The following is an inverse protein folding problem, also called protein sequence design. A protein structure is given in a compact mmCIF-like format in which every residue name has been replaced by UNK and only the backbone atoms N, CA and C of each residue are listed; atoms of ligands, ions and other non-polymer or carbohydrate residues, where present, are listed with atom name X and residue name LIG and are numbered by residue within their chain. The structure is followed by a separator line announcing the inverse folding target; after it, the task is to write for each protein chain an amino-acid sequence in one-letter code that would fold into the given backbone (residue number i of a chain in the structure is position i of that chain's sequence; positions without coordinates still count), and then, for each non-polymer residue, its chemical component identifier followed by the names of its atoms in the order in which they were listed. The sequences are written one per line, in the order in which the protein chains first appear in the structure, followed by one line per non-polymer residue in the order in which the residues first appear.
data_IF_298988758322
#
_entry.id   IF_298988758322
#
_cell.length_a   1.000
_cell.length_b   1.000
_cell.length_c   1.000
_cell.angle_alpha   90.00
_cell.angle_beta   90.00
_cell.angle_gamma   90.00
#
_symmetry.space_group_name_H-M   'P 1'
#
loop_
_entity.id
_entity.type
_entity.pdbx_description
1 polymer ?
#
# COMPACT_ATOMS: atom_id res chain seq x y z
N UNK A 1 23.73 -59.13 -3.44
CA UNK A 1 24.16 -58.30 -4.67
C UNK A 1 22.61 -57.91 -4.43
N UNK A 2 22.38 -56.62 -4.32
CA UNK A 2 20.66 -56.00 -4.43
C UNK A 2 21.02 -54.79 -5.04
N UNK A 3 20.52 -54.91 -6.37
CA UNK A 3 20.83 -53.58 -7.37
C UNK A 3 19.49 -52.75 -7.11
N UNK A 4 19.43 -51.47 -6.46
CA UNK A 4 18.22 -50.84 -6.36
C UNK A 4 18.11 -50.32 -7.49
N UNK A 5 16.78 -50.48 -8.53
CA UNK A 5 16.50 -49.90 -9.99
C UNK A 5 15.52 -48.15 -9.38
N UNK A 6 16.30 -46.91 -9.65
CA UNK A 6 16.19 -45.58 -9.59
C UNK A 6 14.90 -45.59 -10.27
N UNK A 7 14.03 -44.84 -10.42
CA UNK A 7 12.60 -44.51 -11.30
C UNK A 7 12.97 -43.19 -11.20
N UNK A 8 13.24 -42.18 -12.13
CA UNK A 8 13.32 -41.15 -12.65
C UNK A 8 12.04 -40.34 -12.76
N UNK A 9 11.63 -39.37 -11.46
CA UNK A 9 10.71 -39.00 -11.81
C UNK A 9 10.54 -37.48 -12.19
N UNK A 10 10.31 -37.17 -13.43
CA UNK A 10 10.38 -35.98 -14.71
C UNK A 10 9.46 -35.28 -13.35
N UNK A 11 9.49 -34.24 -13.37
CA UNK A 11 8.95 -33.23 -12.26
C UNK A 11 8.65 -32.03 -13.62
N UNK A 12 7.28 -32.00 -14.37
CA UNK A 12 6.41 -31.11 -14.59
C UNK A 12 6.76 -29.84 -13.92
N UNK A 13 6.68 -29.14 -14.92
CA UNK A 13 6.66 -27.52 -14.60
C UNK A 13 5.06 -26.78 -14.08
N UNK A 14 5.38 -27.15 -12.97
CA UNK A 14 3.91 -25.97 -11.88
C UNK A 14 3.80 -24.61 -12.61
N UNK A 15 3.12 -24.80 -13.74
CA UNK A 15 2.41 -23.54 -14.34
C UNK A 15 1.54 -22.98 -12.78
N UNK A 16 1.98 -21.87 -12.74
CA UNK A 16 1.23 -20.54 -11.78
C UNK A 16 -0.12 -20.48 -12.59
N UNK A 17 -0.98 -20.37 -11.83
CA UNK A 17 -2.30 -20.01 -12.42
C UNK A 17 -2.68 -18.48 -12.45
N UNK A 18 -2.49 -18.30 -13.41
CA UNK A 18 -2.58 -16.77 -13.99
C UNK A 18 -3.81 -16.55 -14.60
N UNK A 19 -4.70 -16.65 -13.21
CA UNK A 19 -6.70 -16.31 -13.22
C UNK A 19 -6.75 -15.05 -12.73
N UNK A 20 -6.15 -14.17 -13.05
CA UNK A 20 -6.62 -12.87 -12.51
C UNK A 20 -8.14 -13.08 -13.35
N UNK A 21 -9.57 -12.47 -12.61
CA UNK A 21 -10.66 -13.08 -13.32
C UNK A 21 -11.26 -11.74 -14.65
N UNK A 22 -11.66 -11.94 -15.55
CA UNK A 22 -12.54 -11.12 -16.69
C UNK A 22 -12.66 -9.53 -15.72
N UNK A 23 -13.51 -9.27 -14.79
CA UNK A 23 -13.51 -8.18 -14.54
C UNK A 23 -12.87 -7.68 -13.18
N UNK A 24 -11.69 -8.47 -12.75
CA UNK A 24 -10.58 -7.34 -12.34
C UNK A 24 -10.06 -6.73 -13.56
N UNK A 25 -9.74 -7.56 -14.50
CA UNK A 25 -8.81 -7.10 -15.72
C UNK A 25 -9.52 -5.49 -16.36
N UNK A 26 -11.17 -5.76 -16.80
CA UNK A 26 -11.83 -4.48 -17.10
C UNK A 26 -11.57 -3.94 -16.17
N UNK A 27 -11.89 -3.60 -14.84
CA UNK A 27 -11.69 -2.20 -13.85
C UNK A 27 -10.30 -1.61 -13.86
N UNK A 28 -9.39 -2.77 -14.28
CA UNK A 28 -7.95 -2.01 -14.46
C UNK A 28 -7.58 -0.94 -15.76
N UNK A 29 -8.20 -1.91 -16.80
CA UNK A 29 -8.63 -0.97 -17.89
C UNK A 29 -9.29 0.23 -18.05
N UNK A 30 -10.10 0.32 -17.19
CA UNK A 30 -11.01 1.67 -16.94
C UNK A 30 -10.11 2.70 -16.16
N UNK A 31 -9.60 1.88 -15.38
CA UNK A 31 -8.88 3.37 -14.30
C UNK A 31 -7.07 3.80 -15.54
N UNK A 32 -6.24 2.65 -15.97
CA UNK A 32 -5.74 2.89 -17.38
C UNK A 32 -6.04 4.07 -18.07
N UNK A 33 -7.10 3.98 -18.70
CA UNK A 33 -7.96 5.15 -19.63
C UNK A 33 -8.34 6.80 -18.80
N UNK A 34 -8.09 6.98 -17.39
CA UNK A 34 -8.08 7.84 -16.79
C UNK A 34 -7.29 8.60 -16.58
N UNK A 35 -7.01 9.79 -16.79
CA UNK A 35 -6.01 10.98 -16.59
C UNK A 35 -6.61 11.51 -14.91
N UNK A 36 -6.77 10.40 -14.20
CA UNK A 36 -6.84 11.27 -12.64
C UNK A 36 -5.45 10.57 -11.46
N UNK A 37 -5.37 11.68 -10.85
CA UNK A 37 -3.96 11.14 -9.96
C UNK A 37 -5.16 10.05 -8.80
N UNK A 38 -5.96 9.73 -8.99
CA UNK A 38 -6.81 8.87 -8.16
C UNK A 38 -6.88 7.63 -8.67
N UNK A 39 -7.00 7.46 -9.79
CA UNK A 39 -6.68 6.33 -11.32
C UNK A 39 -4.96 5.27 -10.80
N UNK A 40 -3.97 6.86 -11.09
CA UNK A 40 -2.63 6.64 -10.60
C UNK A 40 -2.71 5.68 -9.75
N UNK A 41 -3.18 6.20 -7.87
CA UNK A 41 -3.18 5.88 -6.91
C UNK A 41 -3.70 4.42 -6.56
N UNK A 42 -4.72 3.55 -7.17
CA UNK A 42 -5.56 2.63 -7.36
C UNK A 42 -4.64 2.22 -8.22
N UNK A 43 -3.97 2.16 -9.24
CA UNK A 43 -3.33 1.26 -9.91
C UNK A 43 -1.74 0.48 -8.94
N UNK A 44 -1.20 1.84 -8.52
CA UNK A 44 -0.07 1.35 -7.92
C UNK A 44 -0.62 0.64 -6.63
N UNK A 45 -1.40 0.91 -5.96
CA UNK A 45 -2.14 0.07 -5.10
C UNK A 45 -2.22 -1.12 -5.31
N UNK A 46 -3.01 -1.28 -6.81
CA UNK A 46 -3.03 -2.70 -6.99
C UNK A 46 -1.52 -3.65 -7.80
N UNK A 47 -0.70 -2.43 -8.05
CA UNK A 47 0.44 -3.51 -8.17
C UNK A 47 1.54 -4.24 -6.81
N UNK A 48 0.99 -3.60 -5.56
CA UNK A 48 1.59 -3.94 -4.81
C UNK A 48 0.95 -4.82 -4.01
N UNK A 49 -0.70 -4.78 -3.84
CA UNK A 49 -1.59 -5.75 -3.57
C UNK A 49 -2.81 -6.36 -4.03
N UNK A 50 -3.12 -7.10 -3.72
CA UNK A 50 -3.82 -8.36 -4.37
C UNK A 50 -5.51 -8.14 -3.17
N UNK A 51 -6.12 -6.81 -4.18
CA UNK A 51 -7.70 -6.41 -3.34
C UNK A 51 -8.57 -7.43 -4.25
N UNK A 52 -9.58 -7.50 -2.90
CA UNK A 52 -10.96 -7.81 -3.52
C UNK A 52 -11.39 -7.76 -4.83
N UNK A 53 -12.19 -8.10 -5.52
CA UNK A 53 -12.89 -7.30 -6.42
C UNK A 53 -13.66 -6.57 -6.24
N UNK A 54 -14.12 -7.35 -5.43
CA UNK A 54 -15.60 -5.23 -4.73
C UNK A 54 -15.18 -4.51 -3.99
N UNK A 55 -14.03 -4.56 -3.32
CA UNK A 55 -13.44 -3.42 -3.02
C UNK A 55 -13.06 -2.71 -4.04
N UNK A 56 -12.12 -2.91 -4.92
CA UNK A 56 -11.33 -2.56 -6.39
C UNK A 56 -12.60 -1.86 -7.04
N UNK A 57 -13.72 -2.45 -7.28
CA UNK A 57 -14.82 -1.47 -7.86
C UNK A 57 -15.80 -0.59 -7.31
N UNK A 58 -15.46 -0.31 -5.86
CA UNK A 58 -16.10 0.43 -4.43
C UNK A 58 -15.10 1.97 -5.03
N UNK A 59 -13.65 1.18 -4.27
CA UNK A 59 -12.77 2.57 -4.95
C UNK A 59 -12.65 3.24 -6.14
N UNK A 60 -12.98 2.22 -7.30
CA UNK A 60 -13.35 2.87 -8.74
C UNK A 60 -14.66 4.12 -8.89
N UNK A 61 -15.44 3.24 -8.08
CA UNK A 61 -16.86 4.19 -8.39
C UNK A 61 -16.96 5.13 -7.93
N UNK A 62 -16.65 5.10 -6.05
CA UNK A 62 -16.22 6.20 -5.19
C UNK A 62 -15.45 7.39 -5.65
N UNK A 63 -14.27 6.97 -5.98
CA UNK A 63 -13.07 7.83 -6.84
C UNK A 63 -13.71 8.73 -8.17
N UNK A 64 -14.47 8.06 -8.64
CA UNK A 64 -15.13 8.77 -9.80
C UNK A 64 -16.25 10.11 -9.27
N UNK A 65 -16.65 10.13 -8.02
CA UNK A 65 -17.56 10.99 -8.12
C UNK A 65 -18.75 11.18 -8.72
N UNK A 66 -19.20 10.11 -9.35
CA UNK A 66 -20.57 10.38 -10.65
C UNK A 66 -21.22 8.76 -9.99
N UNK A 67 -21.89 8.39 -9.40
CA UNK A 67 -23.09 8.39 -9.59
C UNK A 67 -24.13 7.86 -8.39
N UNK A 68 -25.27 8.81 -8.01
CA UNK A 68 -25.54 8.07 -7.04
C UNK A 68 -26.43 6.41 -7.03
N UNK A 69 -25.58 5.31 -7.73
CA UNK A 69 -25.94 4.28 -7.81
C UNK A 69 -25.73 3.20 -6.67
N UNK A 70 -26.31 2.96 -5.48
CA UNK A 70 -25.37 2.21 -4.60
C UNK A 70 -24.81 1.14 -5.19
N UNK A 71 -23.42 0.72 -4.69
CA UNK A 71 -22.53 0.03 -5.32
C UNK A 71 -23.41 -1.83 -5.05
N UNK A 72 -23.48 -2.06 -5.83
CA UNK A 72 -23.79 -3.33 -6.10
C UNK A 72 -23.70 -4.35 -5.57
N UNK A 73 -22.89 -4.55 -4.79
CA UNK A 73 -22.75 -5.39 -3.64
C UNK A 73 -22.21 -4.88 -2.50
N UNK A 74 -22.75 -5.67 -1.12
CA UNK A 74 -22.44 -5.08 0.09
C UNK A 74 -21.24 -5.23 0.57
N UNK A 75 -19.82 -4.95 0.45
CA UNK A 75 -18.50 -4.90 1.45
C UNK A 75 -19.06 -5.31 2.95
N UNK A 76 -18.53 -6.13 3.87
CA UNK A 76 -19.24 -6.56 4.84
C UNK A 76 -17.46 -5.53 5.45
N UNK A 77 -18.18 -5.18 7.33
CA UNK A 77 -17.66 -4.23 8.14
C UNK A 77 -16.22 -5.38 8.21
N UNK A 78 -16.29 -6.62 7.96
CA UNK A 78 -15.23 -7.49 8.37
C UNK A 78 -14.23 -7.94 7.12
N UNK A 79 -14.93 -7.66 5.65
CA UNK A 79 -14.04 -7.57 4.83
C UNK A 79 -12.87 -6.75 4.55
N UNK A 80 -13.60 -5.29 5.08
CA UNK A 80 -12.52 -3.98 4.95
C UNK A 80 -11.66 -3.90 5.74
N UNK A 81 -12.14 -4.48 7.29
CA UNK A 81 -10.82 -4.50 8.58
C UNK A 81 -9.83 -5.43 7.68
N UNK A 82 -10.32 -7.03 7.22
CA UNK A 82 -9.49 -7.71 6.69
C UNK A 82 -8.63 -6.99 5.31
N UNK A 83 -8.92 -6.24 4.75
CA UNK A 83 -7.91 -5.23 3.98
C UNK A 83 -7.13 -4.52 4.72
N UNK A 84 -7.63 -3.94 5.44
CA UNK A 84 -6.81 -2.62 6.07
C UNK A 84 -5.50 -3.58 7.10
N UNK A 85 -5.62 -4.28 7.50
CA UNK A 85 -4.98 -5.33 8.37
C UNK A 85 -3.62 -6.33 7.07
N UNK A 86 -4.22 -6.31 5.94
CA UNK A 86 -3.76 -6.92 4.84
C UNK A 86 -2.46 -5.74 4.45
N UNK A 87 -3.01 -4.55 4.36
CA UNK A 87 -2.27 -3.40 4.29
C UNK A 87 -1.09 -3.27 5.27
N UNK A 88 -1.62 -3.12 6.26
CA UNK A 88 -0.69 -2.78 7.44
C UNK A 88 0.20 -4.24 7.60
N UNK A 89 0.38 -5.13 7.94
CA UNK A 89 1.20 -6.40 7.32
C UNK A 89 2.17 -6.24 6.36
N UNK A 90 1.90 -5.66 5.14
CA UNK A 90 2.52 -5.34 4.01
C UNK A 90 3.64 -3.98 4.31
N UNK A 91 2.86 -3.23 4.91
CA UNK A 91 3.59 -1.96 5.78
C UNK A 91 5.03 -2.20 6.22
N UNK A 92 4.64 -2.62 7.56
CA UNK A 92 5.88 -3.31 8.38
C UNK A 92 6.42 -4.25 7.90
N UNK A 93 5.95 -5.45 7.21
CA UNK A 93 6.93 -6.38 6.99
C UNK A 93 7.30 -6.48 5.37
N UNK A 94 7.53 -4.95 4.99
CA UNK A 94 7.94 -5.22 3.69
C UNK A 94 8.08 -3.53 2.99
N UNK A 95 7.50 -2.80 2.79
CA UNK A 95 7.31 -1.44 2.09
C UNK A 95 8.30 -0.77 3.23
N UNK A 96 8.43 -0.64 4.43
CA UNK A 96 9.06 0.10 5.49
C UNK A 96 10.38 0.07 5.53
N UNK A 97 11.01 -1.13 5.85
CA UNK A 97 12.13 -1.85 5.69
C UNK A 97 12.82 -1.45 4.14
N UNK A 98 12.09 -1.67 3.20
CA UNK A 98 12.43 -1.87 1.82
C UNK A 98 13.28 -0.06 1.96
N UNK A 99 12.45 0.59 2.24
CA UNK A 99 12.43 1.89 2.26
C UNK A 99 13.46 2.74 2.87
N UNK A 100 13.64 1.87 3.94
CA UNK A 100 14.30 2.28 5.11
C UNK A 100 16.52 1.62 4.45
N UNK A 101 15.98 0.53 3.74
CA UNK A 101 17.71 0.12 3.38
C UNK A 101 17.82 0.89 2.02
N UNK A 102 16.68 1.29 1.10
CA UNK A 102 17.00 2.15 -0.04
C UNK A 102 17.85 3.59 0.54
N UNK A 103 17.20 3.89 1.72
CA UNK A 103 18.16 5.46 2.48
C UNK A 103 19.60 4.53 2.59
N UNK A 104 19.60 3.74 3.57
CA UNK A 104 20.48 3.42 3.66
C UNK A 104 21.74 3.12 2.43
N UNK A 105 21.63 2.74 1.31
CA UNK A 105 22.37 3.05 0.32
C UNK A 105 22.49 4.15 -0.29
N UNK A 106 21.61 5.19 -0.37
CA UNK A 106 21.90 6.21 -1.46
C UNK A 106 22.50 7.04 0.05
N UNK A 107 22.68 6.74 1.29
CA UNK A 107 23.27 7.58 2.09
C UNK A 107 24.94 6.40 1.89
N UNK A 108 25.27 5.61 1.84
CA UNK A 108 26.52 5.32 1.95
C UNK A 108 27.14 5.59 0.60
N UNK A 109 26.54 5.65 -0.37
CA UNK A 109 26.53 6.31 -1.51
C UNK A 109 27.31 7.85 -1.72
N UNK A 110 26.66 8.22 -0.96
CA UNK A 110 26.57 9.86 -0.88
C UNK A 110 26.70 10.50 0.54
N UNK A 111 27.69 9.98 1.52
CA UNK A 111 27.58 10.24 3.06
C UNK A 111 27.54 11.93 3.41
N UNK A 112 28.16 12.26 2.51
CA UNK A 112 28.46 14.62 2.68
C UNK A 112 27.29 14.57 2.51
N UNK A 113 26.21 14.24 1.49
CA UNK A 113 25.12 15.17 1.50
C UNK A 113 24.11 15.27 2.29
N UNK A 114 24.07 16.65 3.23
CA UNK A 114 23.27 17.00 4.42
C UNK A 114 21.86 16.56 4.52
N UNK A 115 21.47 16.84 2.85
CA UNK A 115 19.87 16.94 2.37
C UNK A 115 19.41 15.57 2.76
N UNK A 116 20.06 14.36 1.94
CA UNK A 116 19.82 13.30 2.08
C UNK A 116 19.84 12.72 3.55
N UNK A 117 20.61 13.22 4.23
CA UNK A 117 20.29 12.92 6.19
C UNK A 117 19.01 13.60 6.72
N UNK A 118 18.78 14.53 5.99
CA UNK A 118 17.87 15.24 6.69
C UNK A 118 16.50 14.96 5.98
N UNK A 119 16.33 14.14 4.45
CA UNK A 119 15.29 13.29 4.45
C UNK A 119 15.61 12.25 5.06
N UNK A 120 16.50 11.50 5.26
CA UNK A 120 16.48 10.47 6.47
C UNK A 120 15.65 10.53 7.43
N UNK A 121 16.27 11.77 7.81
CA UNK A 121 15.56 11.85 9.58
C UNK A 121 13.99 12.10 9.51
N UNK A 122 13.80 12.63 8.91
CA UNK A 122 12.92 13.14 8.44
C UNK A 122 11.16 12.03 8.03
N UNK A 123 11.80 11.04 7.32
CA UNK A 123 11.40 9.27 7.06
C UNK A 123 11.25 8.69 8.36
N UNK A 124 12.65 8.76 9.13
CA UNK A 124 12.34 7.95 10.37
C UNK A 124 11.33 8.42 11.74
N UNK A 125 11.28 9.68 11.61
CA UNK A 125 10.51 10.50 12.06
C UNK A 125 8.58 9.46 11.84
N UNK A 126 8.53 10.14 10.04
CA UNK A 126 7.24 9.43 9.25
C UNK A 126 7.33 8.14 10.01
N UNK A 127 8.07 6.86 9.57
CA UNK A 127 8.34 5.81 9.79
C UNK A 127 7.48 5.38 11.86
N UNK A 128 8.19 5.87 12.38
CA UNK A 128 7.82 6.05 13.52
C UNK A 128 6.52 6.12 13.85
N UNK A 129 5.77 7.29 13.53
CA UNK A 129 4.35 7.75 13.58
C UNK A 129 3.43 6.99 12.92
N UNK A 130 3.67 5.95 11.77
CA UNK A 130 2.73 5.60 10.92
C UNK A 130 2.78 4.15 11.77
N UNK A 131 4.09 3.42 12.10
CA UNK A 131 4.60 2.52 12.69
C UNK A 131 3.14 2.27 14.14
N UNK A 132 3.09 3.58 14.92
CA UNK A 132 2.51 3.39 16.51
C UNK A 132 1.06 3.24 16.18
N UNK A 133 0.59 4.51 14.89
CA UNK A 133 -0.85 4.71 14.35
C UNK A 133 -1.46 3.50 14.07
N UNK A 134 -0.46 2.73 13.39
CA UNK A 134 -0.94 1.58 12.73
C UNK A 134 -1.18 0.39 13.72
N UNK A 135 -0.42 0.12 15.29
CA UNK A 135 -0.71 -0.25 16.01
C UNK A 135 -2.13 0.05 17.18
N UNK A 136 -2.24 1.29 17.12
CA UNK A 136 -3.29 2.02 17.61
C UNK A 136 -4.87 1.17 16.71
N UNK A 137 -4.65 1.09 15.85
CA UNK A 137 -6.05 1.11 14.89
C UNK A 137 -6.02 -0.56 14.76
N UNK A 138 -4.88 -1.75 14.71
CA UNK A 138 -4.72 -2.79 15.46
C UNK A 138 -5.81 -3.05 16.64
N UNK A 139 -4.97 -2.47 17.68
CA UNK A 139 -5.68 -2.53 18.81
C UNK A 139 -7.69 -2.67 18.43
N UNK A 140 -8.20 -1.57 18.05
CA UNK A 140 -9.60 -1.04 17.34
C UNK A 140 -9.95 -2.22 16.98
N UNK A 141 -9.22 -2.86 15.90
CA UNK A 141 -10.00 -3.70 15.18
C UNK A 141 -10.30 -4.96 15.85
N UNK A 142 -9.10 -5.57 16.88
CA UNK A 142 -9.52 -6.42 18.16
C UNK A 142 -10.92 -6.45 18.66
N UNK A 143 -10.81 -4.76 19.30
CA UNK A 143 -12.00 -4.74 19.77
C UNK A 143 -13.73 -4.77 18.97
N UNK A 144 -13.17 -4.39 17.77
CA UNK A 144 -14.57 -4.53 17.08
C UNK A 144 -14.60 -5.80 16.63
N UNK A 145 -13.45 -7.07 16.38
CA UNK A 145 -13.74 -7.88 16.18
C UNK A 145 -14.52 -9.03 17.45
N UNK A 146 -14.43 -8.43 18.71
CA UNK A 146 -15.15 -8.73 19.71
C UNK A 146 -16.20 -8.19 19.89
N UNK A 147 -16.43 -7.38 19.47
CA UNK A 147 -17.96 -6.68 19.46
C UNK A 147 -17.92 -5.76 20.44
N UNK A 148 -16.60 -5.21 20.88
CA UNK A 148 -16.14 -4.20 21.69
C UNK A 148 -16.48 -2.82 20.90
N UNK A 149 -16.92 -1.72 21.88
CA UNK A 149 -16.65 -0.38 21.25
C UNK A 149 -15.28 -0.17 21.58
N UNK A 150 -14.24 0.36 20.16
CA UNK A 150 -13.23 0.64 20.52
C UNK A 150 -13.32 2.05 20.47
N UNK A 151 -12.24 3.14 20.83
CA UNK A 151 -11.73 4.37 20.97
C UNK A 151 -11.81 5.24 19.30
N UNK A 152 -12.73 5.25 18.81
CA UNK A 152 -12.95 6.23 17.25
C UNK A 152 -11.88 7.34 17.42
N UNK A 153 -11.25 7.32 17.94
CA UNK A 153 -10.07 8.71 18.12
C UNK A 153 -9.16 8.67 16.87
N UNK A 154 -8.42 7.20 16.38
CA UNK A 154 -7.13 6.84 16.25
C UNK A 154 -7.43 6.99 14.31
N UNK A 155 -8.67 7.23 13.95
CA UNK A 155 -8.55 6.83 12.54
C UNK A 155 -9.15 8.63 12.06
N UNK A 156 -8.49 9.82 12.90
CA UNK A 156 -8.49 11.28 12.47
C UNK A 156 -6.89 11.78 12.49
N UNK A 157 -5.92 10.83 12.64
CA UNK A 157 -4.47 11.05 12.24
C UNK A 157 -3.76 11.15 11.15
N UNK A 158 -4.41 10.55 9.94
CA UNK A 158 -4.20 10.30 8.71
C UNK A 158 -3.29 11.65 8.20
N UNK A 159 -4.33 12.74 8.41
CA UNK A 159 -4.29 13.77 7.46
C UNK A 159 -2.52 14.46 7.46
N UNK A 160 -2.03 14.51 8.51
CA UNK A 160 -0.76 15.06 8.59
C UNK A 160 0.34 14.40 8.08
N UNK A 161 0.25 12.97 8.46
CA UNK A 161 1.25 11.93 8.10
C UNK A 161 1.70 11.72 6.70
N UNK A 162 0.71 11.94 5.87
CA UNK A 162 0.84 11.78 4.15
C UNK A 162 1.36 13.29 3.72
N UNK A 163 1.57 14.33 4.43
CA UNK A 163 2.34 15.46 3.83
C UNK A 163 3.75 15.62 4.19
N UNK A 164 3.96 14.91 4.97
CA UNK A 164 5.60 14.82 5.74
C UNK A 164 6.32 14.36 4.33
N UNK A 165 5.43 12.68 3.91
CA UNK A 165 5.90 12.02 3.21
C UNK A 165 5.96 12.95 1.68
N UNK A 166 5.25 13.63 0.73
CA UNK A 166 5.42 14.50 0.26
C UNK A 166 6.72 15.36 -0.14
N UNK A 167 6.84 15.96 1.20
CA UNK A 167 7.50 16.88 1.34
C UNK A 167 9.15 16.21 1.08
N UNK A 168 9.21 15.18 1.74
CA UNK A 168 10.53 14.36 1.69
C UNK A 168 10.62 13.47 0.08
N UNK A 169 9.46 13.30 -0.54
CA UNK A 169 9.44 13.05 -2.02
C UNK A 169 9.51 13.97 -3.14
N UNK A 170 9.45 15.47 -2.38
CA UNK A 170 9.68 16.25 -3.23
C UNK A 170 11.49 16.78 -3.18
N UNK A 171 11.78 16.83 -1.58
CA UNK A 171 13.35 17.35 -1.41
C UNK A 171 14.27 16.35 -2.29
N UNK A 172 13.91 14.62 -2.20
CA UNK A 172 14.48 13.96 -2.57
C UNK A 172 14.55 13.66 -4.40
N UNK A 173 13.69 14.56 -4.75
CA UNK A 173 13.22 14.39 -6.20
C UNK A 173 14.38 15.61 -6.85
N UNK A 174 14.74 16.71 -6.41
CA UNK A 174 15.79 17.42 -6.76
C UNK A 174 17.41 16.86 -7.02
N UNK A 175 17.11 16.00 -6.06
CA UNK A 175 18.63 14.75 -5.65
C UNK A 175 18.85 14.04 -6.89
N UNK A 176 17.34 13.57 -7.80
CA UNK A 176 17.99 12.61 -8.44
C UNK A 176 18.50 13.27 -10.06
N UNK A 177 19.21 12.17 -10.51
CA UNK A 177 20.12 12.46 -11.72
C UNK A 177 19.37 11.77 -13.24
N UNK A 178 19.17 12.10 -14.36
CA UNK A 178 18.68 11.56 -15.42
C UNK A 178 18.98 9.84 -15.64
N UNK A 179 20.00 9.84 -14.90
CA UNK A 179 20.75 8.26 -14.99
C UNK A 179 19.28 6.95 -14.40
N UNK A 180 19.10 5.71 -15.55
CA UNK A 180 18.19 4.87 -15.44
C UNK A 180 18.31 3.87 -14.21
N UNK A 181 19.36 4.16 -13.20
CA UNK A 181 19.37 3.52 -12.19
C UNK A 181 20.07 4.18 -11.12
N UNK A 182 19.73 5.62 -11.01
CA UNK A 182 19.62 6.77 -9.76
C UNK A 182 19.03 5.55 -8.62
N UNK A 183 20.57 4.99 -7.35
CA UNK A 183 19.57 4.81 -5.86
C UNK A 183 18.52 5.77 -5.51
N UNK A 184 18.70 7.15 -5.68
CA UNK A 184 17.85 8.33 -5.35
C UNK A 184 16.67 8.16 -6.18
N UNK A 185 16.28 8.15 -7.37
CA UNK A 185 15.26 7.55 -8.63
C UNK A 185 14.97 6.68 -7.48
N UNK A 186 15.25 5.33 -7.63
CA UNK A 186 14.71 4.11 -6.93
C UNK A 186 13.72 4.59 -5.93
N UNK A 187 14.22 5.43 -4.70
CA UNK A 187 14.21 5.67 -3.48
C UNK A 187 12.51 6.77 -3.61
N UNK A 188 12.71 7.37 -4.54
CA UNK A 188 11.50 8.16 -4.78
C UNK A 188 10.74 7.35 -5.12
N UNK A 189 11.04 6.60 -6.19
CA UNK A 189 9.14 5.93 -6.75
C UNK A 189 9.12 4.95 -5.18
N UNK A 190 9.73 4.29 -4.42
CA UNK A 190 9.10 3.71 -3.61
C UNK A 190 8.66 4.46 -2.53
N UNK A 191 8.96 5.69 -2.45
CA UNK A 191 7.59 6.40 -1.43
C UNK A 191 6.76 7.36 -2.11
N UNK A 192 6.65 7.48 -3.10
CA UNK A 192 5.73 7.51 -3.84
C UNK A 192 4.66 6.69 -4.02
N UNK A 193 5.12 5.29 -4.06
CA UNK A 193 4.14 3.64 -3.76
C UNK A 193 3.60 3.99 -2.87
N UNK A 194 4.70 4.25 -1.37
CA UNK A 194 3.77 4.27 -0.31
C UNK A 194 2.66 5.12 -0.01
N UNK A 195 3.14 6.63 -0.30
CA UNK A 195 2.14 7.61 -0.10
C UNK A 195 0.93 7.16 -1.05
N UNK A 196 0.75 6.85 -1.90
CA UNK A 196 -0.29 6.49 -3.24
C UNK A 196 -1.13 5.41 -2.19
N UNK A 197 -0.55 4.52 -1.26
CA UNK A 197 -0.88 2.83 -0.75
C UNK A 197 -1.65 3.96 -0.02
N UNK A 198 -0.95 4.61 1.17
CA UNK A 198 -1.51 5.49 2.42
C UNK A 198 -2.96 6.36 1.74
N UNK A 199 -3.18 7.30 0.83
CA UNK A 199 -4.23 7.96 0.25
C UNK A 199 -4.92 6.57 0.00
N UNK A 200 -4.95 5.86 -0.59
CA UNK A 200 -6.19 4.28 -0.47
C UNK A 200 -6.80 3.95 0.60
N UNK A 201 -5.43 3.90 1.75
CA UNK A 201 -5.73 2.98 3.13
C UNK A 201 -6.52 4.61 4.25
N UNK A 202 -6.43 5.44 3.87
CA UNK A 202 -6.88 6.27 4.51
C UNK A 202 -8.58 6.70 3.85
N UNK A 203 -8.43 6.59 2.43
CA UNK A 203 -9.98 6.50 1.73
C UNK A 203 -11.10 5.29 2.37
N UNK A 204 -10.26 4.08 2.75
CA UNK A 204 -10.94 3.11 3.24
C UNK A 204 -11.50 3.24 4.11
N UNK A 205 -10.80 3.78 5.45
CA UNK A 205 -10.85 4.18 6.37
C UNK A 205 -12.17 5.12 6.90
N UNK A 206 -12.44 6.21 5.76
CA UNK A 206 -12.62 7.58 5.86
C UNK A 206 -14.31 6.69 5.19
N UNK A 207 -14.18 6.50 4.44
CA UNK A 207 -15.52 6.37 3.37
C UNK A 207 -16.30 5.13 3.24
N UNK A 208 -15.03 3.71 3.87
CA UNK A 208 -15.93 2.88 3.98
C UNK A 208 -16.13 2.23 5.29
N UNK A 209 -14.76 2.24 5.81
CA UNK A 209 -15.12 1.80 7.58
C UNK A 209 -15.86 2.55 8.50
N UNK A 210 -15.45 3.64 8.72
CA UNK A 210 -16.24 4.71 9.33
C UNK A 210 -17.94 5.05 9.42
N UNK A 211 -18.09 4.69 8.11
CA UNK A 211 -19.44 4.86 8.44
C UNK A 211 -19.74 3.55 8.48
N UNK A 212 -19.76 2.43 8.30
CA UNK A 212 -20.10 1.15 8.50
C UNK A 212 -19.70 0.83 10.31
N UNK A 213 -19.17 1.56 11.06
CA UNK A 213 -18.96 2.02 12.63
C UNK A 213 -20.35 2.86 12.98
N UNK A 214 -20.98 3.60 12.49
CA UNK A 214 -21.99 4.46 13.01
C UNK A 214 -23.22 3.67 13.36
#
# INVERSE_FOLDING_TARGET
MNERKKANRKTEPVQAANGMSTRRKEILNILNQQESNWSQCVMDYCGNHTPDTELLHTLVELGNNDTGRPATRVLTKQAVIAELQRNHNYYLNHALPQISLSFSRVLADRPEHFSLHLCHTLYEVFERALIEHIREEEHDFQAFNKGLKAGQDCFHAHHDETAALDQIIEMLSEQTTSKSFDPCHILVLRLQNLSNDLKIHTFVEEKLLMPMLK
#
